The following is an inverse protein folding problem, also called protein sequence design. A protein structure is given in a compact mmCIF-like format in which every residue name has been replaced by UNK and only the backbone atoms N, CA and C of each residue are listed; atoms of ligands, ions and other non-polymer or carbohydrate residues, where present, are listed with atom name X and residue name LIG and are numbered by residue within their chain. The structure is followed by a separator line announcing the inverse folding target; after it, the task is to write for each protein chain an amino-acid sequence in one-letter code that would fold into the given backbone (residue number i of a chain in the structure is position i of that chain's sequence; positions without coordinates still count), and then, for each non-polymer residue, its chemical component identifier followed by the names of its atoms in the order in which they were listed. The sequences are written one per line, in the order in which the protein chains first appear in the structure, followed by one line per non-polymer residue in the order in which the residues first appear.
data_IF_855224802328
#
_entry.id   IF_855224802328
#
_cell.length_a   1.000
_cell.length_b   1.000
_cell.length_c   1.000
_cell.angle_alpha   90.00
_cell.angle_beta   90.00
_cell.angle_gamma   90.00
#
_symmetry.space_group_name_H-M   'P 1'
#
loop_
_entity.id
_entity.type
_entity.pdbx_description
1 polymer ?
#
# COMPACT_ATOMS: atom_id res chain seq x y z
N UNK A 1 -38.15 -20.21 34.15
CA UNK A 1 -36.73 -19.87 33.28
C UNK A 1 -36.61 -18.94 34.18
N UNK A 2 -35.69 -18.06 35.08
CA UNK A 2 -35.27 -16.71 34.81
C UNK A 2 -34.81 -16.08 33.98
N UNK A 3 -34.98 -14.28 33.32
CA UNK A 3 -34.37 -14.11 32.69
C UNK A 3 -32.91 -13.92 32.51
N UNK A 4 -32.50 -13.84 33.44
CA UNK A 4 -31.08 -14.01 34.09
C UNK A 4 -30.29 -15.81 33.35
N UNK A 5 -30.48 -16.38 33.51
CA UNK A 5 -30.03 -18.04 32.44
C UNK A 5 -30.37 -17.39 31.25
N UNK A 6 -31.07 -17.26 30.65
CA UNK A 6 -31.88 -17.14 29.33
C UNK A 6 -30.05 -15.83 28.86
N UNK A 7 -30.08 -14.67 29.14
CA UNK A 7 -28.82 -13.79 28.97
C UNK A 7 -27.67 -14.32 29.36
N UNK A 8 -27.13 -15.46 30.42
CA UNK A 8 -26.16 -16.09 30.21
C UNK A 8 -25.62 -17.13 29.31
N UNK A 9 -27.20 -18.04 28.92
CA UNK A 9 -26.71 -18.61 27.84
C UNK A 9 -26.25 -18.07 26.75
N UNK A 10 -27.80 -16.77 26.43
CA UNK A 10 -27.24 -16.16 24.97
C UNK A 10 -25.58 -15.53 24.71
N UNK A 11 -25.34 -15.12 26.07
CA UNK A 11 -23.62 -14.73 25.96
C UNK A 11 -22.89 -16.01 25.65
N UNK A 12 -23.23 -16.95 26.51
CA UNK A 12 -22.07 -18.20 26.12
C UNK A 12 -22.16 -18.41 24.67
N UNK A 13 -23.08 -18.29 23.80
CA UNK A 13 -23.94 -18.73 22.58
C UNK A 13 -23.07 -17.67 21.44
N UNK A 14 -22.77 -17.03 22.14
CA UNK A 14 -22.61 -15.37 21.30
C UNK A 14 -20.89 -15.14 21.05
N UNK A 15 -20.33 -15.40 22.80
CA UNK A 15 -18.94 -15.80 22.82
C UNK A 15 -18.65 -17.42 22.19
N UNK A 16 -19.16 -18.23 22.35
CA UNK A 16 -18.72 -19.46 21.38
C UNK A 16 -18.52 -19.30 20.34
N UNK A 17 -19.57 -18.31 19.61
CA UNK A 17 -19.83 -18.73 18.05
C UNK A 17 -18.56 -17.17 17.58
N UNK A 18 -18.40 -15.81 18.44
CA UNK A 18 -17.77 -14.92 18.11
C UNK A 18 -15.81 -16.22 18.40
N UNK A 19 -15.66 -16.90 19.34
CA UNK A 19 -14.77 -17.67 19.67
C UNK A 19 -14.51 -18.32 17.89
N UNK A 20 -15.57 -19.10 17.71
CA UNK A 20 -15.31 -20.21 16.76
C UNK A 20 -15.35 -19.69 15.55
N UNK A 21 -16.28 -18.87 15.46
CA UNK A 21 -15.48 -17.36 14.05
C UNK A 21 -14.08 -17.06 13.77
N UNK A 22 -13.65 -16.24 14.78
CA UNK A 22 -12.01 -15.87 15.04
C UNK A 22 -11.10 -17.24 15.00
N UNK A 23 -11.12 -18.22 15.08
CA UNK A 23 -10.83 -19.33 15.22
C UNK A 23 -10.63 -19.96 13.38
N UNK A 24 -11.92 -19.48 12.96
CA UNK A 24 -11.65 -20.35 11.64
C UNK A 24 -11.69 -18.81 11.01
N UNK A 25 -11.60 -18.12 10.92
CA UNK A 25 -10.66 -16.55 10.57
C UNK A 25 -8.85 -16.81 10.83
N UNK A 26 -8.69 -17.12 11.71
CA UNK A 26 -7.01 -17.71 12.16
C UNK A 26 -6.63 -18.37 11.08
N UNK A 27 -7.31 -19.36 11.46
CA UNK A 27 -6.91 -20.38 10.44
C UNK A 27 -6.76 -20.38 8.81
N UNK A 28 -7.65 -19.49 8.42
CA UNK A 28 -7.24 -19.35 7.34
C UNK A 28 -6.37 -18.04 6.79
N UNK A 29 -6.28 -17.44 7.43
CA UNK A 29 -4.94 -16.49 7.50
C UNK A 29 -3.56 -17.05 7.20
N UNK A 30 -3.38 -18.17 8.38
CA UNK A 30 -2.54 -19.40 8.22
C UNK A 30 -2.33 -20.20 7.16
N UNK A 31 -3.07 -20.14 6.46
CA UNK A 31 -3.10 -21.34 5.32
C UNK A 31 -2.94 -20.47 4.30
N UNK A 32 -3.69 -18.71 4.20
CA UNK A 32 -2.77 -18.10 3.19
C UNK A 32 -1.65 -17.31 3.43
N UNK A 33 -0.87 -17.52 4.08
CA UNK A 33 0.20 -16.82 4.17
C UNK A 33 1.30 -17.78 4.06
N UNK A 34 1.15 -19.60 4.41
CA UNK A 34 1.87 -20.46 3.83
C UNK A 34 1.81 -20.77 2.47
N UNK A 35 0.15 -20.28 1.42
CA UNK A 35 0.47 -20.39 0.34
C UNK A 35 0.98 -19.51 -0.48
N UNK A 36 1.18 -18.77 -0.16
CA UNK A 36 1.80 -16.98 -0.14
C UNK A 36 3.14 -17.82 -0.08
N UNK A 37 4.27 -17.80 0.88
CA UNK A 37 5.64 -17.93 0.95
C UNK A 37 5.86 -19.48 -0.29
N UNK A 38 4.96 -20.23 -0.31
CA UNK A 38 5.27 -21.27 -1.19
C UNK A 38 5.29 -20.38 -2.56
N UNK A 39 4.13 -20.01 -2.99
CA UNK A 39 4.36 -19.34 -4.13
C UNK A 39 5.08 -18.29 -4.40
N UNK A 40 5.89 -17.73 -3.51
CA UNK A 40 7.27 -16.49 -3.72
C UNK A 40 8.31 -17.61 -3.37
N UNK A 41 8.74 -19.05 -3.45
CA UNK A 41 9.59 -19.77 -3.35
C UNK A 41 10.57 -19.43 -2.37
N UNK A 42 12.21 -19.66 -2.71
CA UNK A 42 12.74 -19.82 -1.72
C UNK A 42 13.24 -17.96 -1.34
N UNK A 43 13.08 -17.74 0.09
CA UNK A 43 14.13 -16.35 0.67
C UNK A 43 15.39 -15.86 0.17
N UNK A 44 15.97 -16.75 -1.05
CA UNK A 44 17.81 -16.65 -1.39
C UNK A 44 17.75 -15.45 -2.34
N UNK A 45 16.52 -15.40 -3.18
CA UNK A 45 16.65 -14.61 -4.47
C UNK A 45 15.81 -13.54 -4.40
N UNK A 46 15.60 -12.89 -3.36
CA UNK A 46 14.84 -11.54 -3.19
C UNK A 46 15.52 -10.70 -2.10
N UNK A 47 15.52 -9.34 -1.73
CA UNK A 47 15.61 -8.70 -0.25
C UNK A 47 14.17 -8.86 0.42
N UNK A 48 14.79 -9.39 1.70
CA UNK A 48 13.74 -9.81 2.87
C UNK A 48 12.63 -8.96 3.02
N UNK A 49 13.18 -7.23 2.31
CA UNK A 49 11.86 -6.95 2.60
C UNK A 49 10.87 -6.45 1.34
N UNK A 50 11.02 -6.81 0.47
CA UNK A 50 10.58 -7.48 -0.90
C UNK A 50 10.09 -8.53 -1.20
N UNK A 51 10.65 -9.79 -0.31
CA UNK A 51 9.93 -10.90 -0.12
C UNK A 51 8.83 -10.61 1.05
N UNK A 52 9.14 -9.95 1.95
CA UNK A 52 7.78 -9.75 2.99
C UNK A 52 6.42 -9.30 2.30
N UNK A 53 6.99 -7.82 1.15
CA UNK A 53 6.09 -7.32 0.75
C UNK A 53 5.43 -8.14 -0.28
N UNK A 54 5.83 -9.35 -0.71
CA UNK A 54 5.54 -10.18 -1.88
C UNK A 54 4.57 -11.26 -1.13
N UNK A 55 5.08 -11.58 -0.22
CA UNK A 55 4.05 -12.53 0.73
C UNK A 55 2.87 -11.88 1.23
N UNK A 56 2.88 -11.02 1.74
CA UNK A 56 1.20 -9.58 2.04
C UNK A 56 0.92 -9.82 0.93
N UNK A 57 1.03 -9.07 0.10
CA UNK A 57 0.27 -8.99 -1.00
C UNK A 57 -0.58 -10.74 -1.80
N UNK A 58 0.49 -11.43 -1.62
CA UNK A 58 -0.04 -12.56 -2.07
C UNK A 58 -1.12 -13.60 -0.98
N UNK A 59 -0.46 -12.87 0.34
CA UNK A 59 -1.99 -13.18 1.13
C UNK A 59 -2.70 -12.60 0.85
N UNK A 60 -2.69 -11.48 1.20
CA UNK A 60 -4.09 -10.80 0.79
C UNK A 60 -4.88 -10.97 -0.58
N UNK A 61 -4.72 -10.99 -1.57
CA UNK A 61 -4.89 -11.28 -2.77
C UNK A 61 -5.87 -13.47 -2.60
N UNK A 62 -5.04 -14.16 -2.26
CA UNK A 62 -5.74 -15.24 -1.37
C UNK A 62 -7.01 -14.87 -0.05
N UNK A 63 -6.70 -14.03 0.41
CA UNK A 63 -8.12 -13.58 0.79
C UNK A 63 -8.92 -13.09 0.57
N UNK A 64 -8.91 -12.46 -0.89
CA UNK A 64 -9.85 -11.93 -1.36
C UNK A 64 -10.72 -13.05 -2.41
N UNK A 65 -9.95 -14.10 -2.61
CA UNK A 65 -10.29 -15.18 -3.34
C UNK A 65 -10.72 -15.78 -3.15
N UNK A 66 -11.45 -16.01 -1.35
CA UNK A 66 -11.91 -16.29 -0.13
C UNK A 66 -13.30 -15.73 -0.09
N UNK A 67 -13.44 -14.68 -0.48
CA UNK A 67 -14.64 -14.19 0.06
C UNK A 67 -14.22 -12.98 0.84
N UNK A 68 -13.69 -12.71 1.23
CA UNK A 68 -12.95 -11.61 2.31
C UNK A 68 -12.83 -10.40 1.48
N UNK A 69 -13.15 -9.22 2.33
CA UNK A 69 -13.69 -8.11 1.19
C UNK A 69 -12.23 -6.99 1.39
N UNK A 70 -11.94 -5.94 0.80
CA UNK A 70 -11.02 -4.99 0.85
C UNK A 70 -10.96 -4.23 2.35
N UNK A 71 -11.74 -4.25 2.70
CA UNK A 71 -12.71 -3.39 4.00
C UNK A 71 -12.23 -4.26 5.22
N UNK A 72 -12.18 -5.65 4.69
CA UNK A 72 -11.88 -6.57 5.77
C UNK A 72 -10.23 -7.14 6.00
N UNK A 73 -9.66 -7.34 4.88
CA UNK A 73 -8.11 -7.24 5.10
C UNK A 73 -7.26 -6.23 5.14
N UNK A 74 -7.59 -5.00 4.81
CA UNK A 74 -7.30 -4.25 5.46
C UNK A 74 -7.90 -3.54 6.78
N UNK A 75 -8.11 -3.69 7.26
CA UNK A 75 -8.69 -3.69 8.86
C UNK A 75 -7.45 -3.43 9.28
N UNK A 76 -7.16 -2.91 10.45
CA UNK A 76 -6.38 -3.41 11.66
C UNK A 76 -6.05 -4.47 12.27
N UNK A 77 -7.16 -4.88 12.85
CA UNK A 77 -7.31 -5.84 13.37
C UNK A 77 -6.98 -7.44 12.18
N UNK A 78 -7.48 -7.69 11.18
CA UNK A 78 -6.62 -8.82 10.42
C UNK A 78 -5.12 -8.37 9.38
N UNK A 79 -4.88 -6.74 9.60
CA UNK A 79 -3.60 -6.67 9.30
C UNK A 79 -2.54 -7.42 10.51
N UNK A 80 -2.87 -6.59 11.47
CA UNK A 80 -2.41 -7.38 13.15
C UNK A 80 -2.40 -9.09 13.36
N UNK A 81 -3.34 -9.67 12.78
CA UNK A 81 -3.37 -11.25 12.39
C UNK A 81 -2.10 -11.70 11.69
N UNK A 82 -2.05 -10.72 10.58
CA UNK A 82 -1.41 -10.79 9.75
C UNK A 82 0.04 -10.89 9.71
N UNK A 83 0.50 -9.75 10.73
CA UNK A 83 1.72 -9.61 11.01
C UNK A 83 2.04 -10.41 11.87
N UNK A 84 1.27 -10.59 12.95
CA UNK A 84 1.83 -12.08 14.12
C UNK A 84 2.29 -12.86 13.44
N UNK A 85 1.48 -13.48 12.34
CA UNK A 85 1.63 -14.86 11.80
C UNK A 85 3.18 -14.72 10.84
N UNK A 86 3.06 -13.38 10.36
CA UNK A 86 4.53 -13.59 9.33
C UNK A 86 5.83 -13.01 10.30
N UNK A 87 5.82 -12.88 11.80
CA UNK A 87 6.55 -12.82 12.68
C UNK A 87 6.67 -14.26 13.32
N UNK A 88 5.69 -14.73 13.37
CA UNK A 88 6.18 -16.43 13.89
C UNK A 88 6.70 -17.33 12.73
N UNK A 89 6.44 -16.91 11.67
CA UNK A 89 7.04 -17.74 10.24
C UNK A 89 8.05 -17.37 10.12
N UNK A 90 8.88 -15.95 10.37
CA UNK A 90 9.98 -15.63 10.39
C UNK A 90 10.32 -14.88 8.62
N UNK A 91 8.88 -14.76 7.93
CA UNK A 91 9.00 -13.34 7.41
C UNK A 91 9.36 -12.32 7.07
N UNK A 92 8.50 -11.78 8.42
CA UNK A 92 9.28 -10.12 8.96
C UNK A 92 9.89 -10.24 10.55
N UNK A 93 10.32 -9.43 10.91
CA UNK A 93 11.56 -9.38 12.23
C UNK A 93 10.86 -8.62 12.77
N UNK A 94 10.87 -8.93 14.26
CA UNK A 94 10.24 -7.70 15.15
C UNK A 94 11.16 -6.48 14.98
N UNK A 95 10.49 -5.73 14.67
CA UNK A 95 11.47 -4.53 15.12
C UNK A 95 12.40 -3.95 16.49
N UNK A 96 13.10 -3.87 16.44
CA UNK A 96 13.98 -3.16 17.68
C UNK A 96 13.10 -2.19 18.06
N UNK A 97 12.62 -2.95 20.12
CA UNK A 97 12.26 -1.69 20.55
C UNK A 97 13.06 -0.32 20.75
N UNK A 98 12.50 1.06 19.87
CA UNK A 98 13.12 1.85 20.41
C UNK A 98 13.42 2.50 21.53
N UNK A 99 14.56 3.08 22.31
CA UNK A 99 14.93 3.15 23.41
C UNK A 99 15.20 4.68 23.19
N UNK A 100 13.87 5.41 23.69
CA UNK A 100 13.81 7.10 23.42
C UNK A 100 14.30 7.54 24.82
N UNK A 101 14.95 8.76 24.40
CA UNK A 101 15.61 9.73 25.06
C UNK A 101 14.83 10.79 25.80
N UNK A 102 14.20 11.16 26.58
CA UNK A 102 13.08 12.34 26.34
C UNK A 102 13.98 13.25 26.48
N UNK A 103 15.03 13.41 27.44
CA UNK A 103 15.81 14.65 27.72
C UNK A 103 16.79 15.18 26.32
N UNK A 104 16.51 14.53 25.43
CA UNK A 104 17.90 14.27 24.01
C UNK A 104 17.60 15.96 23.15
N UNK A 105 18.40 16.62 23.13
CA UNK A 105 18.41 18.03 23.15
C UNK A 105 18.44 18.14 21.01
N UNK A 106 18.73 17.11 20.49
CA UNK A 106 17.95 17.07 18.96
C UNK A 106 17.54 15.82 18.52
N UNK A 107 17.15 16.28 17.14
CA UNK A 107 16.33 15.39 16.18
C UNK A 107 16.89 14.07 16.51
N UNK A 108 16.67 13.11 16.13
CA UNK A 108 17.29 11.62 15.47
C UNK A 108 17.32 11.98 14.40
N UNK A 109 18.25 11.46 13.26
CA UNK A 109 18.24 11.93 11.95
C UNK A 109 17.39 10.54 11.04
N UNK A 110 16.79 10.19 11.56
CA UNK A 110 15.66 9.15 10.70
C UNK A 110 13.98 9.78 11.52
N UNK A 111 14.14 10.97 12.08
CA UNK A 111 12.84 11.01 13.01
C UNK A 111 12.64 10.43 13.88
N UNK A 112 13.01 8.89 14.53
CA UNK A 112 12.19 7.88 15.51
C UNK A 112 12.64 8.90 16.48
N UNK A 113 11.58 8.35 18.07
CA UNK A 113 11.40 9.23 19.13
C UNK A 113 10.64 10.80 19.03
N UNK A 114 10.53 10.99 18.00
CA UNK A 114 10.11 12.59 18.08
C UNK A 114 8.51 12.24 18.55
N UNK A 115 7.90 11.64 18.89
CA UNK A 115 6.89 11.03 19.55
C UNK A 115 7.16 9.93 20.72
N UNK A 116 7.07 10.12 21.74
CA UNK A 116 7.71 9.02 23.11
C UNK A 116 6.59 7.88 23.14
N UNK A 117 4.78 7.76 22.83
CA UNK A 117 4.11 6.91 23.07
C UNK A 117 4.21 6.29 21.71
N UNK A 118 5.06 6.98 20.59
CA UNK A 118 4.66 6.53 19.54
C UNK A 118 6.04 6.62 18.44
N UNK A 119 7.22 6.11 19.26
CA UNK A 119 8.79 6.22 18.53
C UNK A 119 8.89 6.40 16.81
N UNK A 120 7.89 5.24 16.34
CA UNK A 120 8.11 5.37 14.87
C UNK A 120 7.30 6.23 14.04
N UNK A 121 6.40 7.14 14.40
CA UNK A 121 5.52 8.00 13.77
C UNK A 121 6.67 9.19 13.49
N UNK A 122 6.47 9.34 11.76
CA UNK A 122 7.01 9.94 11.33
C UNK A 122 8.64 9.81 10.64
N UNK A 123 9.01 8.46 10.88
CA UNK A 123 9.96 8.18 11.09
C UNK A 123 10.82 7.90 8.97
N UNK A 124 11.66 8.03 9.07
CA UNK A 124 11.60 7.61 7.41
C UNK A 124 11.85 6.21 6.93
N UNK A 125 12.07 5.83 5.65
CA UNK A 125 11.62 4.28 4.95
C UNK A 125 10.53 3.75 5.61
N UNK A 126 9.41 4.60 5.77
CA UNK A 126 8.44 3.59 6.58
C UNK A 126 7.24 3.98 5.46
N UNK A 127 6.05 3.22 5.53
CA UNK A 127 4.85 3.15 4.68
C UNK A 127 4.26 4.30 4.84
N UNK A 128 3.61 5.07 3.74
CA UNK A 128 3.19 6.49 3.95
C UNK A 128 1.38 5.88 4.51
N UNK A 129 1.50 7.08 4.91
CA UNK A 129 0.04 7.10 5.82
C UNK A 129 -1.46 6.95 4.65
N UNK A 130 -2.00 5.77 5.09
CA UNK A 130 -3.04 6.05 3.94
C UNK A 130 -4.82 6.32 5.23
N UNK A 131 -5.54 7.89 4.03
CA UNK A 131 -6.30 8.68 4.85
C UNK A 131 -7.20 8.01 4.32
N UNK A 132 -7.30 7.49 3.43
CA UNK A 132 -8.89 6.83 2.82
C UNK A 132 -8.01 5.28 2.30
N UNK A 133 -9.05 4.08 2.40
CA UNK A 133 -9.13 2.86 1.78
C UNK A 133 -7.73 2.49 0.58
N UNK A 134 -7.45 1.79 0.05
CA UNK A 134 -6.80 2.22 -0.98
C UNK A 134 -7.96 2.03 -2.35
N UNK A 135 -8.14 2.29 -3.46
CA UNK A 135 -8.22 1.86 -4.49
C UNK A 135 -7.65 1.24 -5.76
N UNK A 136 -7.78 -0.14 -5.58
CA UNK A 136 -7.11 -0.89 -6.98
C UNK A 136 -8.12 -1.66 -7.68
N UNK A 137 -7.32 -2.55 -8.67
CA UNK A 137 -8.75 -2.91 -9.99
C UNK A 137 -9.28 -3.96 -9.16
N UNK A 138 -11.07 -4.02 -9.04
CA UNK A 138 -11.98 -4.79 -8.84
C UNK A 138 -11.33 -6.50 -8.48
N UNK A 139 -10.90 -6.82 -7.10
CA UNK A 139 -10.75 -8.06 -7.01
C UNK A 139 -9.03 -8.27 -7.11
N UNK A 140 -8.38 -7.38 -6.84
CA UNK A 140 -7.20 -7.08 -7.00
C UNK A 140 -6.49 -6.57 -5.98
N UNK A 141 -5.02 -6.19 -5.00
CA UNK A 141 -4.40 -5.84 -4.31
C UNK A 141 -3.43 -5.06 -4.60
N UNK A 142 -2.67 -5.97 -5.61
CA UNK A 142 -1.76 -5.41 -6.83
C UNK A 142 -1.41 -4.85 -8.13
N UNK A 143 -2.67 -4.64 -8.43
CA UNK A 143 -3.02 -4.47 -9.81
C UNK A 143 -3.91 -2.50 -10.05
N UNK A 144 -2.78 -1.90 -10.37
CA UNK A 144 -3.59 -0.09 -10.48
C UNK A 144 -5.15 -0.59 -11.20
N UNK A 145 -5.75 0.27 -10.57
CA UNK A 145 -7.60 0.69 -11.55
C UNK A 145 -7.27 0.54 -12.86
N UNK A 146 -8.03 0.11 -13.38
CA UNK A 146 -8.02 0.14 -14.91
C UNK A 146 -9.07 0.38 -15.18
N UNK A 147 -10.02 0.02 -14.34
CA UNK A 147 -11.88 0.02 -14.74
C UNK A 147 -12.02 1.58 -13.69
N UNK A 148 -13.25 2.21 -14.29
CA UNK A 148 -14.17 3.43 -13.59
C UNK A 148 -15.22 2.76 -13.22
N UNK A 149 -16.24 3.39 -12.20
CA UNK A 149 -17.29 3.23 -11.48
C UNK A 149 -18.64 2.62 -12.34
N UNK A 150 -18.12 2.77 -13.83
CA UNK A 150 -19.62 2.47 -14.52
C UNK A 150 -19.15 1.43 -15.54
N UNK A 151 -17.99 0.64 -14.72
CA UNK A 151 -17.68 -1.17 -15.53
C UNK A 151 -16.75 -1.04 -16.91
N UNK A 152 -16.17 1.14 -17.43
CA UNK A 152 -15.44 1.13 -18.29
C UNK A 152 -14.33 1.09 -18.37
N UNK A 153 -13.28 0.77 -19.41
CA UNK A 153 -11.98 1.39 -18.93
C UNK A 153 -11.57 2.88 -18.99
N UNK A 154 -10.62 3.41 -17.54
CA UNK A 154 -10.11 4.34 -17.47
C UNK A 154 -9.37 5.09 -18.86
N UNK A 155 -9.53 6.25 -18.86
CA UNK A 155 -8.55 6.98 -19.90
C UNK A 155 -7.44 6.37 -20.08
N UNK A 156 -6.68 6.61 -21.06
CA UNK A 156 -5.06 6.66 -20.93
C UNK A 156 -4.64 7.77 -20.36
N UNK A 157 -3.53 7.73 -19.94
CA UNK A 157 -3.17 9.05 -18.58
C UNK A 157 -2.52 10.09 -20.10
N UNK A 158 -1.56 9.23 -20.95
CA UNK A 158 -1.32 10.17 -21.82
C UNK A 158 -2.24 10.92 -23.22
N UNK A 159 -3.25 10.12 -22.83
CA UNK A 159 -4.45 10.85 -23.47
C UNK A 159 -5.51 11.73 -23.13
N UNK A 160 -5.34 11.83 -21.26
CA UNK A 160 -5.31 13.25 -20.66
C UNK A 160 -4.70 14.03 -20.63
N UNK A 161 -3.89 14.20 -20.58
CA UNK A 161 -2.75 14.89 -20.79
C UNK A 161 -2.81 15.64 -21.99
N UNK A 162 -2.58 14.84 -23.24
CA UNK A 162 -2.46 15.95 -24.38
C UNK A 162 -4.22 16.26 -24.73
N UNK A 163 -5.67 15.97 -24.18
CA UNK A 163 -6.68 16.66 -23.94
C UNK A 163 -6.70 17.95 -22.88
N UNK A 164 -6.52 17.90 -22.03
CA UNK A 164 -6.63 18.75 -20.67
C UNK A 164 -5.69 19.66 -20.63
N UNK A 165 -4.04 19.24 -20.57
CA UNK A 165 -2.85 19.81 -20.21
C UNK A 165 -2.49 20.08 -21.33
N UNK A 166 -3.16 20.20 -22.89
CA UNK A 166 -2.67 21.11 -24.12
C UNK A 166 -2.04 22.75 -23.97
N UNK A 167 -0.97 22.51 -23.95
CA UNK A 167 -0.36 24.12 -23.99
C UNK A 167 -0.37 24.48 -25.79
N UNK A 168 -1.81 24.13 -26.23
CA UNK A 168 -2.16 24.46 -27.45
C UNK A 168 -1.49 26.01 -27.96
N UNK A 169 -1.73 27.10 -27.09
CA UNK A 169 -1.79 28.22 -27.33
C UNK A 169 -0.30 29.06 -26.90
N UNK A 170 0.42 28.08 -26.95
CA UNK A 170 1.76 28.86 -26.73
C UNK A 170 1.74 29.62 -25.09
N UNK A 171 0.75 29.74 -24.27
CA UNK A 171 0.35 31.40 -23.27
C UNK A 171 0.80 30.30 -22.15
N UNK A 172 2.16 31.09 -21.88
CA UNK A 172 3.24 31.24 -20.55
C UNK A 172 2.10 32.17 -19.48
N UNK A 173 1.06 32.09 -18.94
CA UNK A 173 0.53 32.66 -18.15
C UNK A 173 2.06 33.43 -16.96
N UNK A 174 2.38 34.88 -16.99
CA UNK A 174 3.67 35.25 -16.01
C UNK A 174 2.69 35.89 -15.07
N UNK A 175 2.71 35.41 -13.93
CA UNK A 175 2.35 35.98 -12.83
C UNK A 175 2.93 37.32 -12.58
N UNK A 176 2.22 37.80 -12.11
CA UNK A 176 3.05 39.58 -11.39
C UNK A 176 3.11 39.39 -9.81
N UNK A 177 2.36 38.55 -9.56
CA UNK A 177 2.26 38.50 -7.73
C UNK A 177 3.63 37.44 -7.47
N UNK A 178 3.57 36.43 -8.05
CA UNK A 178 4.01 35.32 -7.66
C UNK A 178 5.36 35.41 -8.41
N UNK A 179 6.79 34.98 -7.57
CA UNK A 179 8.01 34.80 -8.08
C UNK A 179 8.17 33.42 -7.88
N UNK A 180 9.46 33.48 -9.02
CA UNK A 180 10.15 31.74 -9.15
C UNK A 180 10.41 31.33 -7.73
N UNK A 181 10.42 31.91 -6.75
CA UNK A 181 11.11 31.38 -5.68
C UNK A 181 9.87 30.31 -4.95
N UNK A 182 8.71 30.75 -4.89
CA UNK A 182 7.67 30.02 -4.82
C UNK A 182 7.48 28.70 -5.16
N UNK A 183 7.68 28.32 -6.38
CA UNK A 183 7.76 27.24 -7.14
C UNK A 183 9.30 26.03 -6.25
N UNK A 184 9.90 27.15 -6.18
CA UNK A 184 11.31 26.33 -5.98
C UNK A 184 11.51 25.70 -4.31
N UNK A 185 10.99 26.57 -3.44
CA UNK A 185 10.21 26.54 -2.38
C UNK A 185 9.60 25.29 -2.21
N UNK A 186 8.22 25.23 -2.72
CA UNK A 186 7.42 24.43 -3.09
C UNK A 186 7.93 22.72 -3.16
N UNK A 187 9.06 22.91 -4.35
CA UNK A 187 10.01 21.50 -4.35
C UNK A 187 10.91 21.36 -3.27
N UNK A 188 11.78 21.91 -2.23
CA UNK A 188 12.38 22.05 -1.14
C UNK A 188 11.65 21.30 -0.23
N UNK A 189 10.21 22.00 0.07
CA UNK A 189 9.08 21.32 1.04
C UNK A 189 8.72 19.71 0.48
N UNK A 190 8.59 19.76 -0.94
CA UNK A 190 8.35 18.40 -0.96
C UNK A 190 9.37 17.42 -0.45
N UNK A 191 10.25 17.51 -1.30
CA UNK A 191 11.30 17.17 -1.00
C UNK A 191 11.84 16.36 0.73
N UNK A 192 11.60 17.79 1.44
CA UNK A 192 12.18 17.37 2.97
C UNK A 192 10.75 16.26 3.53
N UNK A 193 9.88 16.67 3.22
CA UNK A 193 8.65 15.65 3.45
C UNK A 193 8.78 14.15 2.96
N UNK A 194 8.49 14.13 2.18
CA UNK A 194 8.19 12.54 1.22
C UNK A 194 8.90 12.62 0.22
N UNK A 195 9.63 11.11 -0.29
CA UNK A 195 9.93 10.17 -1.40
C UNK A 195 9.46 9.14 -0.99
N UNK A 196 8.96 9.01 -2.68
CA UNK A 196 8.48 7.64 -2.96
C UNK A 196 9.59 6.81 -3.83
N UNK A 197 10.41 5.80 -3.88
CA UNK A 197 11.55 5.16 -4.41
C UNK A 197 10.95 4.42 -5.40
N UNK A 198 11.03 4.85 -6.62
CA UNK A 198 11.05 3.81 -7.66
C UNK A 198 11.67 2.61 -7.58
N UNK A 199 11.13 1.59 -8.53
CA UNK A 199 11.48 0.26 -8.50
C UNK A 199 12.52 0.29 -10.11
N UNK A 200 13.91 0.39 -9.89
CA UNK A 200 14.62 0.55 -11.06
C UNK A 200 14.59 -0.77 -11.55
N UNK A 201 13.84 -1.02 -12.64
CA UNK A 201 14.11 -1.47 -13.53
C UNK A 201 14.00 -1.29 -15.10
N UNK A 202 15.54 -1.09 -15.83
CA UNK A 202 15.34 -1.05 -16.73
C UNK A 202 14.49 -1.63 -17.98
N UNK A 203 14.24 -2.61 -17.98
CA UNK A 203 13.41 -3.39 -19.02
C UNK A 203 11.93 -2.96 -19.29
N UNK A 204 11.77 -1.99 -18.26
CA UNK A 204 10.14 -1.34 -18.53
C UNK A 204 9.82 -0.58 -19.86
N UNK A 205 10.78 -0.72 -21.01
CA UNK A 205 11.03 -0.06 -22.26
C UNK A 205 11.32 -0.71 -23.14
N UNK A 206 10.96 -2.48 -23.37
CA UNK A 206 11.51 -3.32 -24.61
C UNK A 206 10.39 -4.31 -24.51
N UNK A 207 10.57 -4.83 -25.54
CA UNK A 207 9.65 -6.42 -26.08
C UNK A 207 9.15 -7.05 -24.88
N UNK A 208 10.02 -7.43 -24.36
CA UNK A 208 9.99 -8.32 -22.64
C UNK A 208 9.77 -7.50 -21.47
N UNK A 209 8.69 -6.42 -21.31
CA UNK A 209 8.52 -5.83 -19.96
C UNK A 209 8.61 -6.54 -18.67
N UNK A 210 9.22 -6.42 -17.73
CA UNK A 210 9.34 -7.13 -16.21
C UNK A 210 7.84 -6.94 -15.69
N UNK A 211 7.00 -7.67 -14.75
CA UNK A 211 5.87 -8.18 -14.17
C UNK A 211 5.59 -6.75 -13.39
N UNK A 212 6.37 -6.17 -13.51
CA UNK A 212 6.31 -5.04 -12.01
C UNK A 212 6.15 -3.24 -13.00
N UNK A 213 6.47 -3.66 -14.35
CA UNK A 213 6.68 -2.57 -15.34
C UNK A 213 4.86 -1.93 -15.98
N UNK A 214 5.08 -1.10 -15.86
CA UNK A 214 3.59 -0.03 -16.23
C UNK A 214 4.39 1.00 -17.03
N UNK A 215 4.14 0.23 -18.46
CA UNK A 215 4.09 1.27 -19.37
C UNK A 215 3.47 2.25 -19.52
N UNK A 216 3.26 3.68 -19.95
CA UNK A 216 2.26 4.57 -20.17
C UNK A 216 2.21 4.49 -21.84
N UNK A 217 1.17 3.67 -22.46
CA UNK A 217 1.00 3.47 -23.75
C UNK A 217 0.58 4.74 -24.58
N UNK A 218 1.67 4.95 -25.86
CA UNK A 218 1.40 6.10 -26.44
C UNK A 218 -0.19 5.92 -27.59
N UNK A 219 -1.16 7.03 -27.17
CA UNK A 219 -2.46 6.82 -27.74
C UNK A 219 -1.84 7.14 -29.68
N UNK A 220 -2.78 6.68 -30.04
CA UNK A 220 -2.93 6.74 -31.65
C UNK A 220 -3.04 8.43 -32.24
N UNK A 221 -2.41 9.03 -32.52
CA UNK A 221 -2.41 10.53 -33.33
C UNK A 221 -1.72 11.14 -31.88
N UNK A 222 -1.16 10.91 -30.98
CA UNK A 222 -0.26 11.51 -30.21
C UNK A 222 0.32 12.87 -30.69
N UNK A 223 0.56 14.47 -30.30
CA UNK A 223 0.88 15.39 -30.91
C UNK A 223 2.43 15.58 -31.09
N UNK A 224 3.32 14.47 -30.12
CA UNK A 224 4.74 14.55 -30.08
C UNK A 224 4.74 13.14 -30.76
N UNK A 225 4.92 11.71 -30.54
CA UNK A 225 5.17 10.59 -30.55
C UNK A 225 4.28 10.14 -31.36
N UNK A 226 4.86 10.86 -32.88
CA UNK A 226 4.29 10.16 -34.44
C UNK A 226 4.92 9.01 -34.65
N UNK A 227 3.80 8.08 -34.59
CA UNK A 227 3.85 6.85 -35.75
C UNK A 227 4.87 7.42 -37.24
N UNK A 228 6.27 6.61 -37.22
CA UNK A 228 7.09 6.33 -37.90
C UNK A 228 6.78 5.64 -39.09
#
# INVERSE_FOLDING_TARGET
MSIHFLLCLLMVVVVGHTVQAKIKTRRSLENAVQKAMKKQGSRHEHDLSTYAANVILDTTQILLDKGFTIEEVTSDTIAADIREILLVVGVVKESPKLRCKPNHPYRTLNGSCNNLDHPEWGQSVRPQRRVLAPAYEKGSIGTMRATGINGKPLPNPRKVSNVVHSNTKGVTSNSTTITLITFQFGQFVDHDIITTPLIDDETCCGPNESKDCIPIRIPRGDPFFRDG
#
